data_IF_492206678755
#
_entry.id   IF_492206678755
#
_cell.length_a   1.000
_cell.length_b   1.000
_cell.length_c   1.000
_cell.angle_alpha   90.00
_cell.angle_beta   90.00
_cell.angle_gamma   90.00
#
_symmetry.space_group_name_H-M   'P 1'
#
loop_
_entity.id
_entity.type
_entity.pdbx_description
1 polymer ?
#
# COMPACT_ATOMS: atom_id res chain seq x y z
N UNK A 1 26.87 -7.51 3.01
CA UNK A 1 25.68 -7.55 1.68
C UNK A 1 25.34 -6.36 1.17
N UNK A 2 24.81 -5.42 2.30
CA UNK A 2 24.99 -3.88 2.04
C UNK A 2 25.66 -2.96 0.71
N UNK A 3 26.98 -3.13 1.09
CA UNK A 3 27.56 -2.87 -0.21
C UNK A 3 27.73 -2.71 -1.44
N UNK A 4 27.36 -3.87 -2.09
CA UNK A 4 27.18 -4.73 -3.32
C UNK A 4 25.58 -3.74 -4.27
N UNK A 5 24.74 -3.95 -2.99
CA UNK A 5 23.53 -3.55 -3.34
C UNK A 5 23.70 -1.96 -3.27
N UNK A 6 24.21 -1.08 -2.23
CA UNK A 6 24.45 0.10 -2.24
C UNK A 6 25.21 0.50 -3.34
N UNK A 7 26.23 0.22 -3.78
CA UNK A 7 26.95 0.32 -5.11
C UNK A 7 26.05 0.21 -6.32
N UNK A 8 25.01 -1.23 -6.81
CA UNK A 8 23.83 -0.85 -7.36
C UNK A 8 22.96 0.11 -7.68
N UNK A 9 22.35 0.62 -6.93
CA UNK A 9 21.56 1.49 -6.18
C UNK A 9 22.21 2.47 -7.05
N UNK A 10 23.77 3.11 -6.40
CA UNK A 10 23.82 4.46 -7.01
C UNK A 10 24.20 3.96 -8.45
N UNK A 11 24.67 3.23 -9.05
CA UNK A 11 24.33 3.26 -9.89
C UNK A 11 23.27 3.30 -11.44
N UNK A 12 22.48 3.11 -10.44
CA UNK A 12 20.63 3.17 -11.54
C UNK A 12 20.45 4.60 -11.21
N UNK A 13 20.84 5.03 -10.07
CA UNK A 13 20.27 6.34 -9.82
C UNK A 13 21.27 7.47 -10.60
N UNK A 14 23.01 7.37 -10.76
CA UNK A 14 23.87 8.05 -11.73
C UNK A 14 23.06 7.60 -13.15
N UNK A 15 22.97 6.71 -13.87
CA UNK A 15 22.67 6.32 -15.29
C UNK A 15 20.90 6.69 -15.78
N UNK A 16 20.44 6.59 -14.55
CA UNK A 16 18.65 6.78 -15.70
C UNK A 16 18.26 7.88 -14.59
N UNK A 17 17.02 8.32 -15.09
CA UNK A 17 15.94 9.85 -14.69
C UNK A 17 15.09 9.31 -15.11
N UNK A 18 14.09 10.31 -14.66
CA UNK A 18 12.57 10.20 -15.29
C UNK A 18 12.40 10.89 -15.78
N UNK A 19 11.95 10.54 -16.65
CA UNK A 19 11.69 11.83 -18.09
C UNK A 19 10.40 12.86 -17.45
N UNK A 20 10.46 13.97 -17.73
CA UNK A 20 10.11 14.97 -16.71
C UNK A 20 8.01 15.04 -17.13
N UNK A 21 7.97 14.74 -18.78
CA UNK A 21 6.71 14.45 -19.39
C UNK A 21 6.27 13.31 -18.79
N UNK A 22 6.90 12.52 -18.94
CA UNK A 22 6.78 10.84 -18.20
C UNK A 22 6.17 11.00 -17.13
N UNK A 23 6.55 11.66 -16.28
CA UNK A 23 6.27 11.93 -14.52
C UNK A 23 5.28 12.54 -14.23
N UNK A 24 5.10 13.43 -15.12
CA UNK A 24 4.06 14.56 -15.12
C UNK A 24 2.67 13.88 -15.29
N UNK A 25 2.22 12.91 -16.13
CA UNK A 25 1.68 11.93 -16.79
C UNK A 25 1.06 10.89 -16.04
N UNK A 26 2.35 10.25 -15.12
CA UNK A 26 2.08 9.23 -13.73
C UNK A 26 1.54 9.52 -13.02
N UNK A 27 1.85 10.53 -12.45
CA UNK A 27 1.34 11.50 -11.32
C UNK A 27 0.28 12.19 -11.47
N UNK A 28 -0.34 12.12 -12.64
CA UNK A 28 -1.30 12.74 -12.79
C UNK A 28 -2.94 12.50 -12.60
N UNK A 29 -3.61 13.26 -11.35
CA UNK A 29 -4.47 13.01 -10.68
C UNK A 29 -4.30 12.13 -9.23
N UNK A 30 -2.96 12.00 -8.91
CA UNK A 30 -2.61 11.36 -7.54
C UNK A 30 -3.13 12.40 -6.60
N UNK A 31 -3.59 12.60 -6.44
CA UNK A 31 -3.75 13.81 -5.29
C UNK A 31 -3.56 14.32 -3.45
N UNK A 32 -3.07 12.67 -3.41
CA UNK A 32 -2.01 12.19 -1.86
C UNK A 32 -0.95 13.10 -2.16
N UNK A 33 -0.33 13.41 -3.04
CA UNK A 33 0.93 14.06 -3.45
C UNK A 33 0.79 15.39 -3.25
N UNK A 34 -0.26 15.88 -3.20
CA UNK A 34 -0.07 17.39 -2.91
C UNK A 34 0.75 17.91 -1.62
N UNK A 35 1.49 18.88 -1.63
CA UNK A 35 2.24 19.28 -0.64
C UNK A 35 3.45 18.61 -0.02
N UNK A 36 3.57 17.69 -1.06
CA UNK A 36 5.31 16.79 -0.87
C UNK A 36 6.06 18.35 -1.69
N UNK A 37 7.50 18.14 -0.74
CA UNK A 37 8.69 19.74 -0.78
C UNK A 37 9.35 18.76 -2.00
N UNK A 38 10.02 19.95 -2.47
CA UNK A 38 10.97 19.40 -3.41
C UNK A 38 11.97 18.55 -3.22
N UNK A 39 12.36 18.70 -2.03
CA UNK A 39 13.43 17.40 -1.32
C UNK A 39 12.34 16.03 -1.41
N UNK A 40 11.17 16.08 -1.22
CA UNK A 40 10.58 14.83 -0.91
C UNK A 40 10.16 13.81 -2.60
N UNK A 41 9.77 15.00 -3.16
CA UNK A 41 9.54 14.85 -4.56
C UNK A 41 10.74 14.41 -5.10
N UNK A 42 11.80 15.26 -5.15
CA UNK A 42 13.16 13.94 -5.08
C UNK A 42 13.50 12.81 -4.87
N UNK A 43 13.31 12.43 -3.73
CA UNK A 43 13.36 11.38 -2.99
C UNK A 43 12.40 10.03 -3.48
N UNK A 44 10.96 10.57 -4.30
CA UNK A 44 10.43 9.84 -4.37
C UNK A 44 10.64 9.23 -5.66
N UNK A 45 11.01 10.08 -6.54
CA UNK A 45 11.41 10.06 -7.71
C UNK A 45 12.48 8.85 -8.09
N UNK A 46 13.57 9.21 -6.87
CA UNK A 46 14.71 8.22 -6.68
C UNK A 46 14.45 6.71 -6.07
N UNK A 47 13.35 7.08 -4.94
CA UNK A 47 12.72 5.58 -4.57
C UNK A 47 11.48 5.00 -5.86
N UNK A 48 11.18 5.80 -7.02
CA UNK A 48 10.06 4.74 -8.09
C UNK A 48 11.03 4.48 -9.07
N UNK A 49 12.94 5.03 -9.03
CA UNK A 49 14.21 4.62 -9.91
C UNK A 49 14.64 2.81 -9.84
N UNK A 50 14.89 3.06 -8.39
CA UNK A 50 15.26 1.96 -8.36
C UNK A 50 14.22 1.24 -7.62
N UNK A 51 12.94 1.12 -7.38
CA UNK A 51 12.04 0.23 -7.54
C UNK A 51 11.26 -0.24 -9.03
N UNK A 52 11.28 0.27 -9.79
CA UNK A 52 11.52 -0.08 -11.02
C UNK A 52 13.07 -0.91 -11.43
N UNK A 53 13.53 -0.43 -10.93
CA UNK A 53 15.08 -1.36 -11.21
C UNK A 53 15.15 -2.93 -10.70
N UNK A 54 14.53 -2.96 -9.54
CA UNK A 54 14.47 -4.12 -8.37
C UNK A 54 13.12 -5.08 -8.56
N UNK A 55 12.22 -4.43 -8.60
CA UNK A 55 10.99 -5.08 -9.04
C UNK A 55 10.46 -5.79 -10.37
N UNK A 56 10.04 -6.92 -10.74
CA UNK A 56 9.93 -7.07 -12.07
C UNK A 56 8.02 -6.97 -12.35
N UNK A 57 7.33 -6.63 -13.20
CA UNK A 57 6.16 -5.99 -13.47
C UNK A 57 5.91 -6.85 -14.97
N UNK A 58 5.08 -7.75 -14.89
CA UNK A 58 4.24 -8.13 -15.89
C UNK A 58 2.91 -8.54 -16.32
N UNK A 59 2.46 -8.60 -16.93
CA UNK A 59 0.72 -8.45 -17.64
C UNK A 59 0.47 -10.04 -17.57
N UNK A 60 -1.18 -10.08 -16.82
CA UNK A 60 -2.01 -10.97 -17.37
C UNK A 60 -2.70 -10.69 -18.59
N UNK A 61 -3.47 -11.75 -19.41
CA UNK A 61 -4.20 -11.52 -20.32
C UNK A 61 -4.62 -10.28 -21.52
N UNK A 62 -2.95 -10.59 -21.72
CA UNK A 62 -2.48 -9.76 -23.07
C UNK A 62 -2.44 -8.62 -22.74
N UNK A 63 -2.56 -7.69 -21.44
CA UNK A 63 -2.28 -6.41 -21.19
C UNK A 63 -0.92 -5.64 -21.88
N UNK A 64 -1.09 -4.52 -22.77
CA UNK A 64 0.35 -3.84 -22.55
C UNK A 64 0.70 -2.63 -21.54
N UNK A 65 1.48 -3.58 -21.03
CA UNK A 65 1.72 -2.66 -19.96
C UNK A 65 2.80 -1.51 -20.39
N UNK A 66 2.36 -0.05 -20.18
CA UNK A 66 3.02 1.05 -20.79
C UNK A 66 3.91 1.61 -19.46
N UNK A 67 5.19 2.63 -19.82
CA UNK A 67 5.98 3.06 -18.85
C UNK A 67 5.31 4.16 -18.52
N UNK A 68 3.73 4.64 -18.08
CA UNK A 68 3.22 5.35 -17.70
C UNK A 68 2.33 4.55 -16.67
N UNK A 69 2.01 3.52 -16.44
CA UNK A 69 1.33 2.50 -15.92
C UNK A 69 2.12 1.89 -14.62
N UNK A 70 3.73 1.65 -15.37
CA UNK A 70 4.78 1.19 -14.63
C UNK A 70 5.13 2.14 -13.29
N UNK A 71 5.33 3.47 -14.05
CA UNK A 71 5.60 4.57 -12.81
C UNK A 71 4.86 4.99 -11.90
N UNK A 72 3.54 4.91 -13.05
CA UNK A 72 1.89 5.29 -11.97
C UNK A 72 2.09 4.24 -10.80
N UNK A 73 2.25 3.07 -10.40
CA UNK A 73 2.01 2.31 -9.64
C UNK A 73 3.32 2.34 -8.81
N UNK A 74 4.68 2.75 -9.56
CA UNK A 74 5.71 2.59 -8.55
C UNK A 74 5.66 3.77 -7.51
N UNK A 75 4.74 4.94 -7.80
CA UNK A 75 4.78 6.35 -7.72
C UNK A 75 3.57 6.22 -6.13
N UNK A 76 2.79 5.10 -6.45
CA UNK A 76 1.67 4.94 -5.62
C UNK A 76 2.09 3.86 -4.38
N UNK A 77 2.68 2.73 -5.05
CA UNK A 77 3.99 1.73 -4.10
C UNK A 77 5.31 2.61 -3.20
N UNK A 78 5.67 3.54 -3.70
CA UNK A 78 6.67 3.97 -2.87
C UNK A 78 6.51 5.26 -2.24
N UNK A 79 5.24 6.16 -2.18
CA UNK A 79 4.62 6.75 -1.19
C UNK A 79 4.68 6.36 0.28
N UNK A 80 4.12 5.00 0.44
CA UNK A 80 4.32 4.90 1.72
C UNK A 80 5.53 4.58 2.59
N UNK A 81 6.54 4.60 1.47
CA UNK A 81 8.10 3.87 1.94
C UNK A 81 9.26 4.86 1.85
N UNK A 82 8.32 6.31 1.47
CA UNK A 82 9.07 7.57 1.32
C UNK A 82 10.54 8.10 2.51
N UNK A 83 9.71 8.01 3.59
CA UNK A 83 10.47 8.02 4.41
C UNK A 83 11.34 6.82 5.61
N UNK A 84 10.64 5.42 5.06
CA UNK A 84 11.07 4.58 5.23
C UNK A 84 12.27 3.59 4.28
N UNK A 85 12.27 4.30 2.32
CA UNK A 85 13.26 3.60 1.85
C UNK A 85 13.09 2.20 1.26
N UNK A 86 13.66 1.71 0.35
CA UNK A 86 13.21 0.29 -0.43
C UNK A 86 13.48 -0.62 0.13
N UNK A 87 14.27 -0.99 1.20
CA UNK A 87 14.29 -2.08 1.77
C UNK A 87 13.07 -2.54 2.58
N UNK A 88 12.03 -1.53 2.84
CA UNK A 88 10.97 -2.61 3.41
C UNK A 88 10.50 -3.48 2.60
N UNK A 89 10.62 -3.38 1.01
CA UNK A 89 10.26 -3.83 0.06
C UNK A 89 11.46 -5.01 -0.13
N UNK A 90 11.86 -5.66 0.73
CA UNK A 90 12.88 -6.59 0.21
C UNK A 90 12.60 -7.99 0.32
N UNK A 91 12.45 -9.12 -0.19
CA UNK A 91 12.44 -10.37 -0.04
C UNK A 91 11.20 -11.20 -1.08
N UNK A 92 10.83 -10.13 -2.20
CA UNK A 92 10.03 -10.05 -3.05
C UNK A 92 10.72 -9.42 -4.28
N UNK A 93 9.68 -9.92 -5.37
CA UNK A 93 10.60 -9.59 -6.72
C UNK A 93 9.08 -8.92 -7.82
N UNK A 94 8.07 -9.82 -8.03
CA UNK A 94 7.50 -9.76 -8.56
C UNK A 94 6.12 -8.79 -8.74
N UNK A 95 5.45 -8.26 -9.56
CA UNK A 95 4.03 -7.35 -9.53
C UNK A 95 3.55 -8.11 -11.16
N UNK A 96 1.84 -8.70 -10.77
CA UNK A 96 1.53 -9.07 -11.85
C UNK A 96 0.23 -8.59 -12.26
N UNK A 97 0.22 -7.63 -13.23
CA UNK A 97 -1.34 -6.72 -13.50
C UNK A 97 -1.82 -7.25 -14.72
N UNK A 98 -3.51 -7.58 -13.96
CA UNK A 98 -4.27 -7.81 -14.64
C UNK A 98 -4.97 -6.30 -15.66
N UNK A 99 -5.77 -6.60 -16.61
CA UNK A 99 -6.54 -5.51 -17.26
C UNK A 99 -7.51 -4.87 -16.16
N UNK A 100 -8.36 -5.40 -15.41
CA UNK A 100 -9.35 -5.64 -14.82
C UNK A 100 -9.71 -6.35 -13.22
N UNK A 101 -11.16 -6.79 -12.41
CA UNK A 101 -11.09 -7.35 -11.48
C UNK A 101 -10.33 -8.62 -11.92
N UNK A 102 -9.64 -9.44 -10.82
CA UNK A 102 -9.69 -10.75 -11.22
C UNK A 102 -10.27 -12.11 -10.12
N UNK A 103 -10.42 -12.95 -10.57
CA UNK A 103 -11.00 -14.09 -9.76
C UNK A 103 -10.28 -15.27 -9.30
N UNK A 104 -10.09 -15.44 -7.74
CA UNK A 104 -9.07 -16.12 -7.17
C UNK A 104 -10.01 -17.43 -6.23
N UNK A 105 -9.93 -18.26 -6.99
CA UNK A 105 -10.42 -19.57 -6.04
C UNK A 105 -9.60 -19.91 -5.17
N UNK A 106 -10.35 -19.88 -3.75
CA UNK A 106 -10.13 -20.28 -2.54
C UNK A 106 -10.61 -21.61 -1.87
N UNK A 107 -9.99 -21.84 -1.62
CA UNK A 107 -10.16 -23.24 -0.93
C UNK A 107 -9.85 -23.18 0.57
N UNK A 108 -10.72 -23.58 1.55
CA UNK A 108 -10.82 -23.35 3.09
C UNK A 108 -11.71 -24.76 3.87
N UNK A 109 -10.69 -25.54 4.42
CA UNK A 109 -11.03 -26.53 4.61
C UNK A 109 -11.36 -26.20 6.59
N UNK A 110 -13.43 -26.76 6.71
CA UNK A 110 -13.68 -26.68 8.35
C UNK A 110 -13.01 -27.09 9.53
N UNK A 111 -13.18 -26.89 10.72
CA UNK A 111 -12.95 -27.78 11.25
C UNK A 111 -13.62 -29.05 11.94
N UNK A 112 -14.21 -29.44 10.29
CA UNK A 112 -15.08 -30.84 10.30
C UNK A 112 -14.34 -31.39 8.90
N UNK A 113 -13.30 -30.66 8.51
CA UNK A 113 -12.65 -31.70 7.12
C UNK A 113 -13.71 -30.86 5.98
N UNK A 114 -14.35 -30.78 5.96
CA UNK A 114 -14.65 -30.11 4.75
C UNK A 114 -14.58 -28.84 4.04
N UNK A 115 -14.09 -29.54 2.28
CA UNK A 115 -13.44 -28.51 1.90
C UNK A 115 -14.54 -27.05 1.28
N UNK A 116 -14.29 -26.16 1.72
CA UNK A 116 -15.56 -24.95 0.33
C UNK A 116 -14.51 -24.23 -0.09
N UNK A 117 -15.15 -24.23 -1.55
CA UNK A 117 -14.65 -24.26 -2.51
C UNK A 117 -15.69 -22.58 -2.94
N UNK A 118 -15.23 -21.49 -3.22
CA UNK A 118 -15.69 -20.29 -3.89
C UNK A 118 -14.59 -19.38 -4.90
N UNK A 119 -14.92 -18.69 -5.54
CA UNK A 119 -14.44 -17.78 -6.52
C UNK A 119 -14.84 -16.51 -5.70
N UNK A 120 -13.30 -15.57 -4.97
CA UNK A 120 -13.09 -14.36 -4.85
C UNK A 120 -12.69 -13.34 -5.93
N UNK A 121 -13.41 -12.20 -6.32
CA UNK A 121 -13.17 -11.52 -6.84
C UNK A 121 -12.82 -10.36 -6.52
N UNK A 122 -11.50 -10.21 -6.81
CA UNK A 122 -10.35 -9.35 -6.38
C UNK A 122 -9.97 -8.22 -6.96
N UNK A 123 -9.28 -7.15 -6.43
CA UNK A 123 -9.32 -6.05 -7.09
C UNK A 123 -7.15 -6.19 -7.10
N UNK A 124 -7.01 -6.44 -5.86
CA UNK A 124 -5.02 -7.10 -5.61
C UNK A 124 -5.51 -8.02 -4.94
N UNK A 125 -4.05 -8.77 -4.40
CA UNK A 125 -3.67 -9.57 -3.76
C UNK A 125 -1.89 -9.59 -2.96
N UNK A 126 -2.17 -9.26 -2.15
CA UNK A 126 -0.39 -9.01 -1.47
C UNK A 126 -0.34 -10.85 -0.95
N UNK A 127 0.76 -11.52 -1.85
CA UNK A 127 1.43 -12.90 -1.23
C UNK A 127 2.09 -12.68 -0.07
N UNK A 128 2.53 -13.12 0.73
CA UNK A 128 2.99 -13.69 1.84
C UNK A 128 4.69 -14.43 0.61
N UNK A 129 5.59 -13.56 0.75
CA UNK A 129 7.12 -13.83 -0.04
C UNK A 129 6.80 -13.98 -1.82
N UNK A 130 5.63 -13.82 -2.00
CA UNK A 130 5.34 -13.75 -3.40
C UNK A 130 5.28 -12.53 -4.15
N UNK A 131 3.93 -12.64 -5.21
CA UNK A 131 3.89 -11.02 -5.87
C UNK A 131 3.11 -10.58 -5.31
N UNK A 132 2.90 -9.08 -5.63
CA UNK A 132 1.58 -8.30 -6.00
C UNK A 132 0.63 -8.45 -7.20
N UNK A 133 0.21 -8.71 -6.76
CA UNK A 133 -1.46 -8.78 -8.01
C UNK A 133 -2.17 -7.38 -7.88
N UNK A 134 -2.59 -7.32 -9.03
CA UNK A 134 -3.39 -5.76 -8.87
C UNK A 134 -4.15 -5.67 -10.34
N UNK A 135 -5.41 -5.41 -10.31
CA UNK A 135 -6.40 -4.92 -11.24
C UNK A 135 -5.84 -3.62 -11.89
N UNK A 136 -5.55 -3.36 -13.06
CA UNK A 136 -5.25 -1.90 -13.63
C UNK A 136 -6.64 -1.01 -13.81
N UNK A 137 -7.86 -1.56 -13.24
CA UNK A 137 -8.90 -0.55 -13.41
C UNK A 137 -8.94 -0.34 -12.15
N UNK A 138 -8.84 -0.86 -11.36
CA UNK A 138 -8.50 -0.52 -9.89
C UNK A 138 -7.62 0.14 -9.18
N UNK A 139 -6.07 0.14 -10.04
CA UNK A 139 -4.92 0.37 -9.90
C UNK A 139 -5.02 2.44 -10.44
N UNK A 140 -5.71 2.77 -11.00
CA UNK A 140 -6.14 3.62 -11.41
C UNK A 140 -6.82 4.80 -10.57
N UNK A 141 -5.96 6.40 -10.51
CA UNK A 141 -6.25 6.93 -8.90
C UNK A 141 -8.16 7.60 -9.41
N UNK A 142 -9.02 6.84 -10.25
CA UNK A 142 -10.38 7.16 -10.16
C UNK A 142 -11.44 6.30 -9.74
N UNK A 143 -10.69 5.43 -8.97
CA UNK A 143 -11.02 4.62 -8.35
C UNK A 143 -11.89 4.83 -7.08
N UNK A 144 -12.45 4.13 -6.23
CA UNK A 144 -13.38 4.49 -5.28
C UNK A 144 -12.17 4.62 -4.01
N UNK A 145 -10.78 2.93 -3.88
CA UNK A 145 -9.97 2.81 -3.21
C UNK A 145 -8.94 2.71 -4.38
N UNK A 146 -7.64 2.88 -2.95
CA UNK A 146 -5.84 2.95 -3.78
C UNK A 146 -5.31 1.36 -3.43
N UNK A 147 -5.89 0.20 -4.74
CA UNK A 147 -5.34 -0.85 -4.36
C UNK A 147 -4.20 -0.86 -4.60
N UNK A 148 -3.06 -0.04 -5.10
CA UNK A 148 -1.87 -0.26 -5.27
C UNK A 148 -1.32 0.30 -3.41
N UNK A 149 -1.78 0.87 -2.79
CA UNK A 149 -1.70 1.39 -1.16
C UNK A 149 -1.99 0.12 -0.72
N UNK A 150 -3.30 -0.54 -0.60
CA UNK A 150 -3.76 -1.23 0.00
C UNK A 150 -2.41 -2.48 0.31
N UNK A 151 -2.38 -3.32 -1.54
CA UNK A 151 -1.74 -4.17 -1.40
C UNK A 151 -0.26 -3.91 -0.91
N UNK A 152 0.42 -3.02 -0.97
CA UNK A 152 1.69 -2.31 -0.66
C UNK A 152 1.54 -2.36 0.70
N UNK A 153 0.45 -1.83 1.39
CA UNK A 153 0.51 -2.12 3.17
C UNK A 153 0.54 -3.23 3.11
N UNK A 154 -0.36 -4.48 2.88
CA UNK A 154 0.04 -5.35 3.23
C UNK A 154 1.49 -6.39 3.40
N UNK A 155 2.24 -5.91 2.31
CA UNK A 155 3.61 -6.31 1.69
C UNK A 155 4.64 -5.67 3.06
N UNK A 156 3.99 -4.59 3.85
CA UNK A 156 4.68 -3.80 5.42
C UNK A 156 4.28 -4.56 6.23
N UNK A 157 3.07 -5.29 6.18
CA UNK A 157 2.64 -5.93 7.31
C UNK A 157 3.19 -7.44 7.49
N UNK A 158 3.49 -8.02 6.30
CA UNK A 158 3.81 -9.29 6.55
C UNK A 158 5.54 -9.45 6.80
N UNK A 159 5.82 -8.12 7.14
CA UNK A 159 7.28 -8.51 6.99
C UNK A 159 8.04 -8.92 8.25
N UNK A 160 7.09 -9.00 9.29
CA UNK A 160 7.29 -9.93 10.66
C UNK A 160 6.30 -11.21 10.61
N UNK A 161 5.66 -11.88 9.61
CA UNK A 161 5.18 -12.98 9.62
C UNK A 161 3.48 -12.78 8.84
N UNK A 162 2.56 -13.62 9.13
CA UNK A 162 1.75 -13.17 8.43
C UNK A 162 0.94 -11.80 8.85
N UNK A 163 0.02 -11.41 7.64
CA UNK A 163 -0.69 -10.41 7.82
C UNK A 163 -1.50 -10.37 8.91
N UNK A 164 -1.93 -9.40 10.05
CA UNK A 164 -2.18 -9.38 11.26
C UNK A 164 -2.92 -7.69 11.76
N UNK A 165 -2.27 -6.82 10.98
CA UNK A 165 -2.61 -5.54 11.38
C UNK A 165 -1.34 -4.90 11.80
N UNK A 166 0.01 -5.36 12.38
CA UNK A 166 0.74 -5.08 13.43
C UNK A 166 2.09 -5.34 12.42
N UNK A 167 2.42 -3.94 11.68
CA UNK A 167 3.23 -4.40 10.86
C UNK A 167 4.89 -4.03 11.91
N UNK A 168 6.24 -4.71 11.53
CA UNK A 168 6.87 -4.34 12.18
C UNK A 168 7.55 -2.68 12.58
N UNK A 169 7.25 -2.75 14.03
CA UNK A 169 7.22 -1.17 14.77
C UNK A 169 8.81 -1.04 14.40
N UNK A 170 9.04 0.39 14.22
CA UNK A 170 10.44 0.89 14.32
C UNK A 170 10.55 1.11 15.97
N UNK A 171 11.72 0.91 16.60
CA UNK A 171 12.10 1.50 17.74
C UNK A 171 12.32 2.57 18.23
N UNK A 172 11.43 2.60 18.94
CA UNK A 172 10.55 3.44 20.05
C UNK A 172 9.25 4.23 20.14
N UNK A 173 8.62 2.84 19.48
CA UNK A 173 7.25 2.93 18.92
C UNK A 173 6.28 1.69 19.77
N UNK A 174 5.76 2.47 20.49
CA UNK A 174 4.71 1.38 21.51
C UNK A 174 4.19 0.54 21.04
N UNK A 175 4.17 -0.53 21.40
CA UNK A 175 3.55 -1.93 20.36
C UNK A 175 1.86 -1.88 21.06
N UNK A 176 1.77 -1.16 22.48
CA UNK A 176 0.64 -1.64 23.21
C UNK A 176 -0.02 -0.02 22.48
N UNK A 177 0.24 0.54 22.80
CA UNK A 177 -0.41 2.15 22.06
C UNK A 177 -0.84 1.51 21.05
N UNK A 178 -0.03 1.40 19.99
CA UNK A 178 -0.50 0.57 18.43
C UNK A 178 -1.66 -0.24 18.57
N UNK A 179 -1.44 -1.02 19.41
CA UNK A 179 -2.45 -2.54 19.83
C UNK A 179 -3.93 -2.13 19.92
N UNK A 180 -3.93 -0.50 21.21
CA UNK A 180 -5.20 0.06 21.68
C UNK A 180 -5.59 0.53 21.20
N UNK A 181 -4.96 1.34 19.81
CA UNK A 181 -5.67 2.52 18.71
C UNK A 181 -5.84 1.64 18.02
N UNK A 182 -5.80 0.40 17.40
CA UNK A 182 -6.08 -0.23 16.44
C UNK A 182 -7.35 -1.11 16.43
N UNK A 183 -7.07 -1.73 17.36
CA UNK A 183 -8.23 -2.41 18.24
C UNK A 183 -9.28 -1.89 18.54
N UNK A 184 -9.29 -0.62 19.18
CA UNK A 184 -10.53 0.30 19.40
C UNK A 184 -11.24 0.35 18.08
N UNK A 185 -10.32 1.04 17.21
CA UNK A 185 -10.97 1.77 15.99
C UNK A 185 -11.79 0.12 15.17
N UNK A 186 -11.18 -0.96 14.99
CA UNK A 186 -11.70 -1.81 14.56
C UNK A 186 -12.92 -2.41 15.36
N UNK A 187 -13.10 -2.57 16.27
CA UNK A 187 -13.89 -3.04 17.19
C UNK A 187 -15.36 -2.05 17.00
N UNK A 188 -14.93 -0.87 16.86
CA UNK A 188 -16.05 -0.15 17.15
C UNK A 188 -16.26 0.25 15.59
N UNK A 189 -15.88 -0.28 14.53
CA UNK A 189 -16.08 -0.12 13.28
C UNK A 189 -16.63 -1.24 12.68
N UNK A 190 -16.47 -2.82 13.10
CA UNK A 190 -17.41 -3.72 13.52
C UNK A 190 -18.81 -3.75 14.26
N UNK A 191 -18.64 -3.14 14.98
CA UNK A 191 -20.02 -2.60 15.81
C UNK A 191 -20.98 -1.64 14.87
N UNK A 192 -20.73 -1.10 14.23
CA UNK A 192 -21.49 0.25 13.25
C UNK A 192 -21.91 -0.42 12.44
N UNK A 193 -21.66 -1.46 11.46
CA UNK A 193 -21.69 -2.33 11.24
C UNK A 193 -22.80 -3.49 11.02
N UNK A 194 -22.64 -3.69 12.44
CA UNK A 194 -23.19 -5.26 12.66
C UNK A 194 -24.80 -4.00 13.42
N UNK A 195 -24.66 -2.92 13.69
CA UNK A 195 -25.87 -2.08 13.39
C UNK A 195 -26.66 -1.66 12.39
N UNK A 196 -26.01 -1.71 11.28
CA UNK A 196 -26.66 -1.54 9.97
C UNK A 196 -26.06 0.45 9.99
N UNK A 197 -25.46 0.75 10.74
CA UNK A 197 -24.58 2.19 10.62
C UNK A 197 -23.95 2.53 9.19
N UNK A 198 -24.00 3.42 8.74
CA UNK A 198 -23.41 3.65 7.30
C UNK A 198 -22.01 4.09 7.69
N UNK A 199 -20.81 3.40 7.30
CA UNK A 199 -19.60 3.77 7.62
C UNK A 199 -18.77 4.23 6.59
N UNK A 200 -17.71 4.87 7.17
CA UNK A 200 -17.48 6.55 6.37
C UNK A 200 -15.44 5.47 5.51
N UNK A 201 -14.94 4.13 6.31
CA UNK A 201 -14.40 3.61 5.57
C UNK A 201 -15.10 2.25 4.88
N UNK A 202 -14.30 1.68 3.57
CA UNK A 202 -15.31 0.58 3.01
C UNK A 202 -15.63 -0.93 3.59
N UNK A 203 -16.83 -1.49 4.16
CA UNK A 203 -17.19 -2.66 4.93
C UNK A 203 -16.01 -3.19 4.68
N UNK A 204 -15.14 -4.23 3.63
CA UNK A 204 -14.01 -4.56 3.57
C UNK A 204 -13.10 -4.44 4.29
N UNK A 205 -13.15 -3.48 5.16
CA UNK A 205 -12.13 -3.30 6.38
C UNK A 205 -12.98 -4.07 7.81
N UNK A 206 -13.74 -4.37 7.77
CA UNK A 206 -14.11 -5.26 8.93
C UNK A 206 -13.40 -6.89 8.79
N UNK A 207 -13.10 -6.86 7.42
CA UNK A 207 -13.22 -8.40 7.19
C UNK A 207 -12.08 -9.15 8.29
N UNK A 208 -10.86 -8.45 8.46
CA UNK A 208 -9.67 -8.74 9.26
C UNK A 208 -9.00 -7.74 9.47
N UNK A 209 -8.55 -7.78 10.55
CA UNK A 209 -7.08 -6.76 11.47
C UNK A 209 -6.48 -6.38 10.38
N UNK A 210 -5.82 -7.07 9.32
CA UNK A 210 -5.08 -6.65 8.08
C UNK A 210 -5.62 -5.71 7.10
N UNK A 211 -7.00 -6.15 6.86
CA UNK A 211 -7.73 -5.46 5.86
C UNK A 211 -7.74 -3.98 6.21
N UNK A 212 -8.56 -3.70 8.01
CA UNK A 212 -8.50 -2.78 8.74
C UNK A 212 -7.17 -1.22 8.28
N UNK A 213 -6.06 -2.58 8.43
CA UNK A 213 -4.63 -1.58 8.69
C UNK A 213 -4.57 -1.69 6.90
N UNK A 214 -4.75 -2.04 6.19
CA UNK A 214 -5.03 -1.39 4.73
C UNK A 214 -5.37 -0.37 4.23
N UNK A 215 -6.75 -0.71 4.48
CA UNK A 215 -7.74 0.19 4.03
C UNK A 215 -7.39 1.62 5.19
N UNK A 216 -7.08 1.57 6.53
CA UNK A 216 -6.77 2.35 7.35
C UNK A 216 -5.69 3.35 6.62
N UNK A 217 -4.21 2.42 6.34
CA UNK A 217 -3.11 3.21 5.59
C UNK A 217 -3.66 3.46 4.24
N UNK A 218 -4.61 3.17 3.52
CA UNK A 218 -5.01 4.06 2.44
C UNK A 218 -5.79 5.45 2.32
N UNK A 219 -6.98 5.08 3.93
CA UNK A 219 -7.41 6.47 4.06
C UNK A 219 -6.55 7.33 4.57
N UNK A 220 -5.38 6.96 5.30
CA UNK A 220 -4.36 8.26 5.58
C UNK A 220 -3.34 8.96 4.76
N UNK A 221 -3.32 8.15 3.60
CA UNK A 221 -2.58 8.84 2.73
C UNK A 221 -3.68 9.49 1.55
N UNK A 222 -5.00 8.92 0.83
CA UNK A 222 -6.12 9.62 0.26
C UNK A 222 -6.97 11.03 0.98
N UNK A 223 -6.89 10.78 2.04
CA UNK A 223 -7.97 11.19 3.37
C UNK A 223 -7.51 11.54 4.28
N UNK A 224 -6.11 12.67 4.61
CA UNK A 224 -5.65 12.13 5.83
C UNK A 224 -6.49 13.17 7.14
N UNK A 225 -7.08 14.54 6.36
CA UNK A 225 -7.73 15.18 7.56
C UNK A 225 -8.98 14.56 7.85
N UNK A 226 -9.61 13.86 7.18
CA UNK A 226 -10.92 12.91 7.62
C UNK A 226 -10.09 12.01 8.35
N UNK A 227 -9.34 11.25 7.53
CA UNK A 227 -8.63 9.95 9.05
C UNK A 227 -7.99 10.99 10.44
N UNK A 228 -7.33 11.64 10.34
CA UNK A 228 -7.11 12.43 11.81
C UNK A 228 -8.41 12.34 12.32
N UNK A 229 -9.61 13.71 11.76
CA UNK A 229 -10.04 13.85 12.52
C UNK A 229 -11.29 12.24 13.14
N UNK A 230 -11.60 11.54 12.16
CA UNK A 230 -12.32 10.29 12.83
C UNK A 230 -11.44 9.10 13.45
N UNK A 231 -10.56 9.25 13.28
CA UNK A 231 -9.58 8.14 14.27
C UNK A 231 -8.14 8.70 14.42
N UNK A 232 -8.18 9.93 14.80
CA UNK A 232 -7.28 10.28 15.68
C UNK A 232 -6.08 9.75 15.79
N UNK A 233 -6.26 8.31 16.92
CA UNK A 233 -5.65 8.07 17.81
C UNK A 233 -4.68 6.86 16.65
N UNK A 234 -5.64 6.39 15.79
CA UNK A 234 -4.95 5.50 14.35
C UNK A 234 -3.99 5.79 13.90
N UNK A 235 -4.21 7.08 13.32
CA UNK A 235 -4.01 8.68 12.48
C UNK A 235 -2.15 8.64 13.19
N UNK A 236 -2.35 8.99 14.71
CA UNK A 236 -0.92 9.46 15.17
C UNK A 236 0.23 7.77 14.69
N UNK A 237 -0.66 6.96 15.41
CA UNK A 237 0.20 5.76 14.85
C UNK A 237 0.48 5.46 13.76
N UNK A 238 0.18 5.69 12.79
CA UNK A 238 0.34 5.60 11.45
C UNK A 238 1.34 6.36 10.87
N UNK A 239 1.03 8.06 11.24
CA UNK A 239 1.82 9.08 11.08
C UNK A 239 3.83 8.40 11.87
N UNK A 240 3.15 7.81 12.91
CA UNK A 240 4.69 7.51 13.59
C UNK A 240 5.42 6.29 12.65
N UNK A 241 4.73 5.05 12.12
CA UNK A 241 5.10 4.08 11.69
C UNK A 241 5.58 4.61 10.05
N UNK A 242 4.65 5.26 9.27
CA UNK A 242 5.45 5.93 7.85
C UNK A 242 6.34 7.35 8.11
N UNK A 243 6.60 7.46 9.04
CA UNK A 243 7.21 8.65 9.38
C UNK A 243 6.84 9.87 8.52
N UNK A 244 5.60 9.77 8.36
CA UNK A 244 4.92 10.91 7.53
C UNK A 244 3.77 11.89 7.72
N UNK A 245 3.25 13.23 8.11
CA UNK A 245 2.07 13.43 8.23
C UNK A 245 1.26 13.96 6.96
N UNK A 246 0.95 13.54 6.38
CA UNK A 246 0.00 13.79 5.26
C UNK A 246 -1.27 15.23 5.38
N UNK A 247 -1.64 14.91 6.03
CA UNK A 247 -2.65 16.05 6.79
C UNK A 247 -2.13 17.13 7.45
N UNK A 248 -0.74 17.78 7.51
CA UNK A 248 0.24 18.56 8.25
C UNK A 248 0.71 19.23 6.56
N UNK A 249 1.10 18.30 5.81
CA UNK A 249 1.26 18.73 4.24
C UNK A 249 0.57 19.76 3.60
N UNK A 250 -1.12 19.06 3.95
CA UNK A 250 -1.31 19.69 2.77
C UNK A 250 -2.30 21.44 3.61
N UNK A 251 -1.41 21.79 5.03
CA UNK A 251 -1.70 23.29 5.39
C UNK A 251 -0.40 24.13 5.40
N UNK A 252 0.83 22.94 4.58
CA UNK A 252 1.97 24.47 4.13
C UNK A 252 1.78 24.08 2.89
#
# INVERSE_FOLDING_TARGET
>A
MSLLRDWRRRQVLAKHGIDAALWRRSVSGLHFLQGLSEAQTKRLRELCLLFLAEKEMGSAHGLAITDTMRLSIAVQACLPILELGLDWYRGWRGIVIYPGDFRVRRLDMDEAGVVHEWDDELAGEAMAGGPVVLSWDAARHDAQINVVIHEFAHKLDMLNGEADGLPPLHAGMDRQAWSAAFREAYEGFCDALERGRQTWLDPYAAEHPAEFFAVMSEAFFERPNETRHRYPAVYNQLALFYRQDPARRLLS
#
